data_IF_258582230491
#
_entry.id   IF_258582230491
#
_cell.length_a   1.000
_cell.length_b   1.000
_cell.length_c   1.000
_cell.angle_alpha   90.00
_cell.angle_beta   90.00
_cell.angle_gamma   90.00
#
_symmetry.space_group_name_H-M   'P 1'
#
loop_
_entity.id
_entity.type
_entity.pdbx_description
1 polymer ?
#
# COMPACT_ATOMS: atom_id res chain seq x y z
N UNK A 1 -0.86 -2.67 35.06
CA UNK A 1 -1.12 -2.44 33.75
C UNK A 1 0.11 -2.89 33.37
N UNK A 2 0.16 -3.73 32.23
CA UNK A 2 1.38 -3.99 31.34
C UNK A 2 1.59 -2.87 30.08
N UNK A 3 2.76 -2.39 30.47
CA UNK A 3 2.98 -1.54 28.95
C UNK A 3 3.62 -3.15 27.44
N UNK A 4 2.81 -2.84 26.78
CA UNK A 4 2.90 -3.45 25.67
C UNK A 4 3.25 -2.53 24.47
N UNK A 5 4.19 -1.62 24.99
CA UNK A 5 5.10 -0.28 24.39
C UNK A 5 6.45 -0.31 24.62
N UNK A 6 7.62 -0.80 23.50
CA UNK A 6 9.35 -0.48 24.20
C UNK A 6 9.52 1.11 23.24
N UNK A 7 10.05 1.37 23.95
CA UNK A 7 10.86 2.78 23.18
C UNK A 7 11.89 2.31 22.20
N UNK A 8 11.93 2.42 20.76
CA UNK A 8 12.60 2.48 19.46
C UNK A 8 13.85 3.40 18.88
N UNK A 9 13.45 4.25 19.45
CA UNK A 9 13.99 5.37 18.84
C UNK A 9 14.21 6.98 20.16
N UNK A 10 15.27 7.21 20.07
CA UNK A 10 15.16 8.32 21.12
C UNK A 10 14.66 9.57 20.61
N UNK A 11 14.25 10.51 20.77
CA UNK A 11 13.79 11.70 20.59
C UNK A 11 14.40 12.53 20.04
N UNK A 12 14.82 13.28 18.77
CA UNK A 12 15.10 13.90 18.21
C UNK A 12 15.11 15.37 18.09
N UNK A 13 16.46 16.30 18.29
CA UNK A 13 16.03 17.98 18.04
C UNK A 13 16.06 18.08 16.94
N UNK A 14 15.30 19.76 16.50
CA UNK A 14 15.33 19.96 15.00
C UNK A 14 16.95 20.23 14.29
N UNK A 15 16.98 20.46 13.09
CA UNK A 15 17.83 20.64 12.59
C UNK A 15 17.59 21.22 11.08
N UNK A 16 18.66 21.85 10.11
CA UNK A 16 18.15 22.43 9.27
C UNK A 16 17.37 21.42 7.62
N UNK A 17 17.38 20.44 8.08
CA UNK A 17 16.77 19.56 6.95
C UNK A 17 15.62 18.74 7.48
N UNK A 18 15.55 18.92 9.29
CA UNK A 18 14.43 18.04 9.48
C UNK A 18 13.71 18.60 10.50
N UNK A 19 12.56 18.48 11.06
CA UNK A 19 11.85 19.20 12.57
C UNK A 19 12.17 18.24 13.51
N UNK A 20 12.13 18.55 14.67
CA UNK A 20 12.09 17.96 16.06
C UNK A 20 11.25 16.83 16.47
N UNK A 21 11.51 15.86 16.63
CA UNK A 21 10.17 14.09 16.59
C UNK A 21 10.96 14.06 18.36
N UNK A 22 9.29 13.29 18.72
CA UNK A 22 9.43 12.58 19.74
C UNK A 22 9.99 11.25 19.97
N UNK A 23 10.24 10.83 20.65
CA UNK A 23 10.86 9.21 21.15
C UNK A 23 9.73 8.47 20.16
N UNK A 24 10.41 7.69 19.86
CA UNK A 24 8.90 6.48 18.75
C UNK A 24 8.48 5.18 19.47
N UNK A 25 7.89 4.94 19.75
CA UNK A 25 7.57 3.41 20.57
C UNK A 25 7.00 2.70 19.81
N UNK A 26 7.18 1.43 19.71
CA UNK A 26 6.43 0.20 19.07
C UNK A 26 5.88 -0.62 19.92
N UNK A 27 4.49 -1.94 19.72
CA UNK A 27 4.53 -2.76 20.32
C UNK A 27 5.25 -3.70 20.71
N UNK A 28 5.25 -4.74 21.82
CA UNK A 28 6.13 -5.17 22.14
C UNK A 28 6.57 -6.43 21.16
N UNK A 29 5.44 -7.00 20.61
CA UNK A 29 5.75 -8.28 19.46
C UNK A 29 5.95 -8.17 18.14
N UNK A 30 5.98 -6.57 18.00
CA UNK A 30 6.37 -6.34 16.83
C UNK A 30 7.64 -4.58 16.98
N UNK A 31 8.74 -4.58 17.45
CA UNK A 31 9.90 -3.71 17.82
C UNK A 31 10.52 -3.64 16.88
N UNK A 32 10.97 -5.26 16.02
CA UNK A 32 11.70 -4.57 15.22
C UNK A 32 11.27 -4.39 13.45
N UNK A 33 9.60 -4.24 13.70
CA UNK A 33 8.69 -4.52 12.50
C UNK A 33 7.86 -5.89 12.75
N UNK A 34 6.85 -5.94 12.24
CA UNK A 34 5.98 -7.34 12.11
C UNK A 34 6.40 -8.35 10.89
N UNK A 35 7.30 -7.92 9.88
CA UNK A 35 7.63 -8.82 8.91
C UNK A 35 8.85 -8.23 8.02
N UNK A 36 9.96 -8.96 8.07
CA UNK A 36 11.20 -8.42 6.63
C UNK A 36 10.20 -8.71 5.74
N UNK A 37 10.61 -7.60 4.92
CA UNK A 37 10.12 -7.50 3.36
C UNK A 37 10.68 -8.85 2.87
N UNK A 38 10.04 -9.41 1.93
CA UNK A 38 10.75 -10.43 0.76
C UNK A 38 11.33 -10.01 0.44
N UNK A 39 12.74 -10.68 -0.31
CA UNK A 39 13.68 -10.52 -1.15
C UNK A 39 13.20 -10.05 -2.56
N UNK A 40 13.04 -9.09 -3.49
CA UNK A 40 12.33 -9.17 -4.56
C UNK A 40 11.20 -8.10 -4.49
N UNK A 41 10.33 -7.75 -3.30
CA UNK A 41 9.40 -6.84 -3.08
C UNK A 41 9.92 -5.41 -2.75
N UNK A 42 10.38 -4.33 -3.15
CA UNK A 42 10.71 -3.76 -2.89
C UNK A 42 9.54 -2.32 -3.24
N UNK A 43 8.87 -2.89 -4.21
CA UNK A 43 8.06 -1.17 -3.90
C UNK A 43 6.24 -2.41 -4.19
N UNK A 44 5.36 -1.54 -3.67
CA UNK A 44 3.77 -2.05 -4.17
C UNK A 44 3.52 -2.22 -4.87
N UNK A 45 4.45 -2.00 -6.26
CA UNK A 45 3.86 -2.37 -7.68
C UNK A 45 4.28 -4.19 -7.67
N UNK A 46 5.56 -4.40 -7.11
CA UNK A 46 5.98 -5.61 -6.89
C UNK A 46 5.09 -6.68 -5.98
N UNK A 47 4.67 -6.00 -5.23
CA UNK A 47 3.58 -6.70 -4.23
C UNK A 47 2.20 -6.83 -5.07
N UNK A 48 1.58 -6.10 -5.81
CA UNK A 48 0.57 -6.44 -6.51
C UNK A 48 0.57 -7.08 -7.64
N UNK A 49 1.74 -7.30 -8.51
CA UNK A 49 2.25 -7.81 -9.48
C UNK A 49 2.22 -9.54 -9.25
N UNK A 50 2.95 -9.88 -8.13
CA UNK A 50 3.06 -11.02 -7.81
C UNK A 50 2.08 -11.74 -7.10
N UNK A 51 1.01 -10.66 -6.59
CA UNK A 51 -0.61 -11.27 -6.25
C UNK A 51 -1.58 -11.33 -6.97
N UNK A 52 -1.07 -10.94 -8.56
CA UNK A 52 -1.98 -11.35 -9.85
C UNK A 52 -1.40 -12.32 -10.20
N UNK A 53 -0.04 -12.62 -10.65
CA UNK A 53 0.57 -14.00 -11.18
C UNK A 53 -0.29 -15.23 -10.31
N UNK A 54 -0.27 -14.63 -8.77
CA UNK A 54 -0.97 -16.06 -7.89
C UNK A 54 -2.61 -16.46 -8.16
N UNK A 55 -2.70 -15.47 -7.97
CA UNK A 55 -4.42 -15.21 -8.09
C UNK A 55 -5.01 -14.70 -9.04
N UNK A 56 -4.86 -14.41 -10.59
CA UNK A 56 -5.03 -13.86 -11.75
C UNK A 56 -6.92 -13.60 -11.53
N UNK A 57 -7.91 -14.81 -11.28
CA UNK A 57 -9.51 -14.91 -11.38
C UNK A 57 -10.05 -14.35 -10.08
N UNK A 58 -9.53 -14.04 -9.41
CA UNK A 58 -9.76 -13.78 -7.83
C UNK A 58 -10.39 -12.37 -7.82
N UNK A 59 -11.39 -12.21 -7.18
CA UNK A 59 -12.07 -10.92 -7.20
C UNK A 59 -11.13 -10.14 -6.23
N UNK A 60 -10.91 -9.10 -6.52
CA UNK A 60 -9.81 -7.97 -5.96
C UNK A 60 -10.81 -6.66 -5.94
N UNK A 61 -11.30 -5.75 -6.96
CA UNK A 61 -12.09 -4.73 -6.71
C UNK A 61 -13.33 -4.67 -7.01
N UNK A 62 -14.07 -4.34 -6.16
CA UNK A 62 -15.33 -4.59 -6.14
C UNK A 62 -16.05 -3.00 -5.91
N UNK A 63 -16.56 -2.29 -7.15
CA UNK A 63 -17.33 -1.76 -7.46
C UNK A 63 -18.67 -1.52 -7.57
N UNK A 64 -19.78 -0.17 -6.77
CA UNK A 64 -20.94 -0.35 -6.94
C UNK A 64 -21.43 0.93 -8.03
N UNK A 65 -22.28 1.05 -8.80
CA UNK A 65 -22.54 1.75 -9.52
C UNK A 65 -23.53 2.42 -8.92
N UNK A 66 -23.60 4.01 -9.03
CA UNK A 66 -24.89 4.61 -8.65
C UNK A 66 -25.63 4.79 -10.01
N UNK A 67 -26.95 4.55 -10.12
CA UNK A 67 -27.59 5.52 -11.36
C UNK A 67 -28.97 5.69 -10.36
N UNK A 68 -29.06 6.94 -10.76
CA UNK A 68 -30.27 7.77 -10.14
C UNK A 68 -30.34 7.55 -8.28
N UNK A 69 -29.40 8.04 -7.70
CA UNK A 69 -29.29 8.34 -6.53
C UNK A 69 -29.40 6.78 -5.96
N UNK A 70 -29.63 5.86 -6.25
CA UNK A 70 -29.60 4.39 -5.89
C UNK A 70 -28.87 3.49 -6.06
N UNK A 71 -28.07 2.65 -4.78
CA UNK A 71 -26.69 2.43 -5.26
C UNK A 71 -26.69 0.71 -5.56
N UNK A 72 -26.16 0.27 -6.52
CA UNK A 72 -26.73 -1.15 -7.14
C UNK A 72 -25.73 -2.41 -6.37
N UNK A 73 -25.82 -3.32 -7.19
CA UNK A 73 -25.14 -4.64 -6.15
C UNK A 73 -23.71 -4.39 -6.65
N UNK A 74 -22.80 -5.16 -6.14
CA UNK A 74 -21.05 -4.57 -6.56
C UNK A 74 -21.02 -5.33 -7.73
N UNK A 75 -20.27 -5.20 -8.59
CA UNK A 75 -19.58 -5.52 -9.64
C UNK A 75 -18.14 -5.87 -9.57
N UNK A 76 -17.34 -6.95 -9.55
CA UNK A 76 -15.90 -7.63 -9.34
C UNK A 76 -15.18 -7.34 -10.28
N UNK A 77 -14.12 -6.74 -10.11
CA UNK A 77 -13.24 -6.76 -11.25
C UNK A 77 -11.84 -7.71 -10.89
N UNK A 78 -11.33 -8.97 -11.54
CA UNK A 78 -10.66 -9.40 -11.27
C UNK A 78 -9.18 -9.02 -10.89
N UNK A 79 -8.09 -9.91 -10.10
CA UNK A 79 -6.67 -9.42 -9.94
C UNK A 79 -6.08 -8.74 -11.51
N UNK A 80 -6.29 -9.94 -12.52
CA UNK A 80 -5.98 -10.02 -14.05
C UNK A 80 -6.55 -8.89 -14.45
N UNK A 81 -7.88 -8.35 -14.26
CA UNK A 81 -8.24 -7.11 -15.24
C UNK A 81 -7.55 -5.92 -14.70
N UNK A 82 -7.91 -5.72 -13.38
CA UNK A 82 -7.17 -4.46 -12.67
C UNK A 82 -5.64 -4.25 -13.09
N UNK A 83 -4.38 -5.64 -12.96
CA UNK A 83 -3.41 -5.30 -13.97
C UNK A 83 -3.24 -4.54 -15.17
N UNK A 84 -4.09 -5.10 -15.93
CA UNK A 84 -3.76 -5.03 -17.29
C UNK A 84 -4.46 -3.13 -17.29
N UNK A 85 -5.78 -2.76 -16.91
CA UNK A 85 -5.94 -1.28 -16.43
C UNK A 85 -4.65 -0.68 -16.06
N UNK A 86 -4.14 -0.80 -15.13
CA UNK A 86 -2.90 -0.38 -14.30
C UNK A 86 -1.81 0.05 -15.15
N UNK A 87 -1.31 -0.88 -16.16
CA UNK A 87 -0.39 -0.90 -16.88
C UNK A 87 -0.46 -0.08 -18.11
N UNK A 88 -2.14 0.10 -18.32
CA UNK A 88 -2.41 1.14 -19.48
C UNK A 88 -2.98 2.31 -18.92
N UNK A 89 -3.16 3.07 -17.73
CA UNK A 89 -2.68 3.85 -17.00
C UNK A 89 -1.54 4.30 -17.27
N UNK A 90 -0.66 3.72 -16.13
CA UNK A 90 0.91 4.40 -16.06
C UNK A 90 1.35 4.60 -17.83
N UNK A 91 1.21 3.54 -18.75
CA UNK A 91 1.38 3.68 -19.80
C UNK A 91 0.88 5.35 -20.20
N UNK A 92 0.01 5.72 -20.22
CA UNK A 92 -0.84 7.00 -20.55
C UNK A 92 -0.28 8.37 -19.90
N UNK A 93 -0.25 7.95 -18.16
CA UNK A 93 0.64 8.90 -17.32
C UNK A 93 1.77 9.33 -18.05
N UNK A 94 2.77 8.14 -18.30
CA UNK A 94 4.32 8.36 -19.00
C UNK A 94 4.22 9.41 -20.17
N UNK A 95 3.00 8.64 -20.96
CA UNK A 95 2.93 9.56 -22.52
C UNK A 95 2.68 11.36 -22.07
N UNK A 96 1.77 11.34 -20.93
CA UNK A 96 1.62 13.04 -20.50
C UNK A 96 2.78 13.31 -20.06
N UNK A 97 3.99 13.26 -20.18
CA UNK A 97 5.28 13.71 -19.51
C UNK A 97 5.41 13.41 -18.03
N UNK A 98 5.00 12.57 -17.22
CA UNK A 98 5.43 12.21 -15.94
C UNK A 98 6.66 11.26 -15.69
N UNK A 99 7.72 11.88 -15.28
CA UNK A 99 8.66 10.91 -15.09
C UNK A 99 8.73 10.14 -13.88
N UNK A 100 9.72 9.05 -13.32
CA UNK A 100 10.17 8.44 -12.20
C UNK A 100 10.64 9.58 -11.04
#
# INVERSE_FOLDING_TARGET
MSDYTVKVEEARPANKQKPAAGPVYRYIYAKDGLMKLPAGMESPWDFFSESVKRNPKSHMLGCRQSTDGKVGPYTWLTCEEVYDASLQIGSVIRRCGVNP
#
